data_IF_555919416651
#
_entry.id   IF_555919416651
#
_cell.length_a   1.000
_cell.length_b   1.000
_cell.length_c   1.000
_cell.angle_alpha   90.00
_cell.angle_beta   90.00
_cell.angle_gamma   90.00
#
_symmetry.space_group_name_H-M   'P 1'
#
loop_
_entity.id
_entity.type
_entity.pdbx_description
1 polymer ?
#
# COMPACT_ATOMS: atom_id res chain seq x y z
N UNK A 1 -23.49 10.50 1.62
CA UNK A 1 -22.46 9.34 2.80
C UNK A 1 -21.33 10.27 3.11
N UNK A 2 -20.59 10.41 4.03
CA UNK A 2 -19.53 10.71 4.01
C UNK A 2 -18.25 9.57 3.10
N UNK A 3 -17.66 9.67 1.92
CA UNK A 3 -16.99 8.75 1.50
C UNK A 3 -15.55 8.37 2.04
N UNK A 4 -15.82 7.00 2.61
CA UNK A 4 -14.08 6.57 3.46
C UNK A 4 -12.90 6.47 2.55
N UNK A 5 -12.17 7.49 2.77
CA UNK A 5 -11.07 7.58 2.04
C UNK A 5 -10.13 5.66 2.79
N UNK A 6 -9.64 5.33 2.43
CA UNK A 6 -9.00 3.75 3.09
C UNK A 6 -7.40 3.65 2.14
N UNK A 7 -7.01 3.51 3.10
CA UNK A 7 -5.60 3.07 2.53
C UNK A 7 -5.07 1.44 3.41
N UNK A 8 -5.46 0.82 2.17
CA UNK A 8 -4.58 -0.87 2.28
C UNK A 8 -3.72 -0.90 2.21
N UNK A 9 -2.65 -2.18 2.64
CA UNK A 9 -1.54 -2.44 2.24
C UNK A 9 -1.54 -4.22 2.01
N UNK A 10 -1.33 -4.82 0.67
CA UNK A 10 -1.35 -6.09 0.51
C UNK A 10 -0.33 -6.76 0.21
N UNK A 11 0.06 -8.00 0.07
CA UNK A 11 1.32 -8.81 -0.37
C UNK A 11 0.68 -9.05 -2.19
N UNK A 12 1.87 -8.92 -2.55
CA UNK A 12 1.55 -9.17 -4.36
C UNK A 12 2.86 -10.35 -4.81
N UNK A 13 2.42 -11.03 -5.34
CA UNK A 13 3.43 -11.98 -5.91
C UNK A 13 4.96 -11.15 -6.96
N UNK A 14 4.24 -10.42 -7.46
CA UNK A 14 4.73 -9.78 -9.02
C UNK A 14 4.37 -8.37 -9.33
N UNK A 15 5.45 -7.32 -8.72
CA UNK A 15 5.11 -5.77 -8.83
C UNK A 15 4.62 -5.45 -10.14
N UNK A 16 5.08 -6.04 -11.15
CA UNK A 16 5.02 -5.38 -12.63
C UNK A 16 3.53 -6.48 -13.28
N UNK A 17 3.23 -7.42 -13.15
CA UNK A 17 1.47 -7.90 -13.17
C UNK A 17 0.76 -7.16 -12.39
N UNK A 18 1.32 -6.62 -11.09
CA UNK A 18 0.17 -5.98 -10.09
C UNK A 18 0.00 -4.69 -11.03
N UNK A 19 0.83 -3.91 -10.84
CA UNK A 19 0.68 -2.64 -12.06
C UNK A 19 -0.16 -3.07 -12.97
N UNK A 20 0.35 -3.67 -14.04
CA UNK A 20 -0.24 -3.82 -15.13
C UNK A 20 -1.94 -3.91 -14.49
N UNK A 21 -2.02 -4.94 -14.25
CA UNK A 21 -3.80 -5.19 -13.72
C UNK A 21 -4.65 -4.23 -13.50
N UNK A 22 -3.77 -3.47 -12.20
CA UNK A 22 -4.76 -2.05 -11.60
C UNK A 22 -4.34 -0.70 -12.67
N UNK A 23 -3.10 -0.54 -13.32
CA UNK A 23 -3.27 0.33 -14.07
C UNK A 23 -3.98 0.50 -15.06
N UNK A 24 -3.55 -0.58 -15.80
CA UNK A 24 -3.86 -0.48 -17.32
C UNK A 24 -5.19 -1.10 -17.77
N UNK A 25 -5.55 -2.73 -16.99
CA UNK A 25 -6.87 -3.43 -16.75
C UNK A 25 -7.97 -2.49 -16.13
N UNK A 26 -7.63 -1.92 -15.30
CA UNK A 26 -8.37 -1.31 -14.19
C UNK A 26 -8.85 0.11 -14.46
N UNK A 27 -7.71 0.95 -15.24
CA UNK A 27 -7.77 2.44 -14.79
C UNK A 27 -6.65 2.89 -13.90
N UNK A 28 -6.87 2.30 -12.61
CA UNK A 28 -6.04 3.26 -11.64
C UNK A 28 -4.85 3.62 -12.30
N UNK A 29 -4.65 4.81 -11.20
CA UNK A 29 -3.55 5.60 -11.03
C UNK A 29 -2.30 5.23 -10.25
N UNK A 30 -1.03 5.42 -11.17
CA UNK A 30 0.13 5.08 -10.36
C UNK A 30 0.63 5.91 -9.55
N UNK A 31 0.55 5.28 -8.60
CA UNK A 31 1.23 6.56 -7.27
C UNK A 31 2.84 6.03 -7.15
N UNK A 32 3.08 6.52 -6.14
CA UNK A 32 4.91 6.06 -6.05
C UNK A 32 4.83 4.78 -5.78
N UNK A 33 6.30 4.66 -6.53
CA UNK A 33 6.88 2.78 -6.39
C UNK A 33 8.37 2.75 -6.21
N UNK A 34 9.20 1.78 -5.46
CA UNK A 34 10.05 1.52 -5.54
C UNK A 34 10.56 -0.14 -5.90
N UNK A 35 11.63 -0.81 -5.95
CA UNK A 35 11.92 -2.04 -6.74
C UNK A 35 11.08 -3.17 -5.70
N UNK A 36 10.89 -2.80 -4.56
CA UNK A 36 9.96 -3.41 -3.44
C UNK A 36 8.58 -3.35 -3.19
N UNK A 37 8.53 -2.04 -3.76
CA UNK A 37 6.89 -1.68 -3.41
C UNK A 37 5.85 -0.86 -4.46
N UNK A 38 4.52 -0.65 -4.40
CA UNK A 38 4.14 0.01 -5.63
C UNK A 38 2.60 0.37 -4.92
N UNK A 39 2.44 2.08 -4.73
CA UNK A 39 1.21 2.50 -4.27
C UNK A 39 0.02 2.81 -5.49
N UNK A 40 -0.80 2.85 -5.58
CA UNK A 40 -2.34 2.34 -6.44
C UNK A 40 -3.08 3.43 -5.86
N UNK A 41 -3.47 4.35 -6.80
CA UNK A 41 -4.70 5.12 -6.10
C UNK A 41 -5.61 4.46 -7.20
N UNK A 42 -6.34 3.90 -6.18
CA UNK A 42 -7.79 2.90 -7.05
C UNK A 42 -8.73 4.38 -6.58
N UNK A 43 -9.10 5.15 -7.46
CA UNK A 43 -10.54 5.92 -7.55
C UNK A 43 -10.66 6.77 -6.36
N UNK A 44 -9.27 7.41 -5.88
CA UNK A 44 -8.97 8.17 -4.55
C UNK A 44 -8.52 7.59 -3.54
N UNK A 45 -8.52 6.08 -3.35
CA UNK A 45 -8.12 5.23 -2.18
C UNK A 45 -6.68 5.23 -2.37
N UNK A 46 -6.19 4.67 -1.64
CA UNK A 46 -4.86 4.36 -1.84
C UNK A 46 -4.67 2.80 -1.36
N UNK A 47 -3.75 1.73 -2.43
CA UNK A 47 -3.68 0.57 -2.10
C UNK A 47 -2.23 0.53 -2.51
N UNK A 48 -1.04 -0.19 -1.11
CA UNK A 48 0.20 -0.27 -1.06
C UNK A 48 0.38 -2.06 -1.59
N UNK A 49 1.10 -2.41 -2.80
CA UNK A 49 1.64 -3.76 -2.77
C UNK A 49 3.06 -3.82 -2.58
N UNK A 50 3.15 -4.78 -2.11
CA UNK A 50 4.57 -4.79 -1.97
C UNK A 50 4.86 -6.48 -1.84
N UNK A 51 6.13 -7.01 -2.49
CA UNK A 51 6.53 -8.25 -2.74
C UNK A 51 6.13 -9.00 -1.35
N UNK A 52 6.13 -10.33 -1.38
CA UNK A 52 5.22 -11.45 -0.07
C UNK A 52 6.46 -11.24 0.95
N UNK A 53 6.74 -10.68 2.29
CA UNK A 53 7.70 -10.67 3.20
C UNK A 53 8.79 -9.32 3.57
N UNK A 54 8.37 -8.16 1.90
CA UNK A 54 8.69 -7.27 2.63
C UNK A 54 8.74 -6.30 3.64
N UNK A 55 7.00 -6.38 4.13
CA UNK A 55 7.00 -5.31 5.24
C UNK A 55 6.30 -6.54 5.93
N UNK A 56 6.19 -6.47 7.75
CA UNK A 56 4.98 -6.70 8.24
C UNK A 56 4.41 -5.84 8.62
N UNK A 57 3.12 -6.13 8.85
CA UNK A 57 1.99 -4.99 9.03
C UNK A 57 1.09 -5.17 10.50
N UNK A 58 0.99 -4.35 11.51
CA UNK A 58 0.12 -4.37 12.39
C UNK A 58 -0.92 -3.92 12.66
N UNK A 59 -1.73 -3.74 13.14
CA UNK A 59 -2.50 -2.59 13.66
C UNK A 59 -3.51 -2.48 14.82
N UNK A 60 -2.99 -1.01 15.47
CA UNK A 60 -3.30 -0.31 16.92
C UNK A 60 -4.86 0.32 16.71
N UNK A 61 -5.58 0.12 17.60
CA UNK A 61 -6.80 1.88 17.91
C UNK A 61 -5.96 2.04 18.93
N UNK A 62 -6.20 3.29 18.60
CA UNK A 62 -5.79 4.44 19.53
C UNK A 62 -7.16 4.64 20.47
N UNK A 63 -6.67 5.53 21.53
CA UNK A 63 -7.73 5.51 22.57
C UNK A 63 -8.73 6.64 22.12
N UNK A 64 -8.66 7.42 20.93
CA UNK A 64 -10.31 7.67 19.96
C UNK A 64 -10.39 6.88 19.54
N UNK A 65 -10.49 5.84 19.03
CA UNK A 65 -10.95 4.87 18.31
C UNK A 65 -10.46 4.58 16.96
N UNK A 66 -9.77 5.67 16.42
CA UNK A 66 -8.72 5.12 15.11
C UNK A 66 -7.89 4.08 14.68
N UNK A 67 -7.83 3.41 13.49
CA UNK A 67 -6.77 1.82 13.24
C UNK A 67 -5.80 3.03 12.86
N UNK A 68 -4.83 2.55 13.52
CA UNK A 68 -3.01 3.18 13.06
C UNK A 68 -2.47 1.96 12.52
N UNK A 69 -1.74 1.73 11.49
CA UNK A 69 -1.23 0.71 11.34
C UNK A 69 0.19 1.04 11.15
N UNK A 70 1.12 -0.09 11.41
CA UNK A 70 2.11 0.07 12.00
C UNK A 70 2.71 -0.88 11.47
N UNK A 71 4.01 -0.56 10.25
CA UNK A 71 5.14 -1.47 9.13
C UNK A 71 6.38 -1.16 9.70
N UNK A 72 6.73 -2.44 9.44
CA UNK A 72 8.44 -3.14 9.78
C UNK A 72 8.58 -3.50 8.33
N UNK A 73 9.62 -2.72 8.09
CA UNK A 73 10.62 -3.10 6.74
C UNK A 73 11.57 -4.22 6.67
N UNK A 74 11.60 -4.78 6.00
CA UNK A 74 13.26 -5.35 6.26
C UNK A 74 14.38 -4.42 6.22
N UNK A 75 14.37 -3.58 5.17
CA UNK A 75 14.97 -2.73 5.31
C UNK A 75 15.00 -1.38 5.22
N UNK A 76 15.92 -0.55 6.55
CA UNK A 76 15.51 0.44 6.74
C UNK A 76 15.52 1.27 6.92
N UNK A 77 16.16 1.53 5.12
CA UNK A 77 16.44 2.37 3.77
C UNK A 77 14.73 2.78 3.62
N UNK A 78 13.96 1.62 3.32
CA UNK A 78 12.81 2.07 3.31
C UNK A 78 11.60 2.64 4.38
N UNK A 79 11.91 3.00 5.37
CA UNK A 79 11.10 3.53 6.38
C UNK A 79 10.89 5.12 6.18
N UNK A 80 11.48 5.66 5.58
CA UNK A 80 11.01 7.23 4.99
C UNK A 80 11.77 7.32 3.25
N UNK A 81 11.74 6.73 2.84
CA UNK A 81 11.66 6.88 1.11
C UNK A 81 10.75 7.59 1.01
N UNK A 82 10.40 8.76 0.10
CA UNK A 82 9.75 8.95 -0.63
C UNK A 82 9.55 8.94 -1.95
#
# INVERSE_FOLDING_TARGET
MKKAEFHLALPCEDLEKTKDFYIYKLGAKLGRFTDGWIDINLYGNQITFTKVGEHLSFFVKDPNGYMVEFKSFKDHGEIFTV
#
